data_IF_063838569677
#
_entry.id   IF_063838569677
#
_cell.length_a   1.000
_cell.length_b   1.000
_cell.length_c   1.000
_cell.angle_alpha   90.00
_cell.angle_beta   90.00
_cell.angle_gamma   90.00
#
_symmetry.space_group_name_H-M   'P 1'
#
loop_
_entity.id
_entity.type
_entity.pdbx_description
1 polymer ?
#
# COMPACT_ATOMS: atom_id res chain seq x y z
N UNK A 1 0.15 -11.19 -9.20
CA UNK A 1 -1.55 -11.36 -9.83
C UNK A 1 -2.61 -11.13 -8.38
N UNK A 2 -3.52 -10.76 -8.61
CA UNK A 2 -4.73 -10.20 -7.90
C UNK A 2 -4.87 -11.17 -6.99
N UNK A 3 -5.29 -12.52 -7.08
CA UNK A 3 -5.02 -14.01 -6.23
C UNK A 3 -4.25 -13.54 -5.28
N UNK A 4 -3.41 -13.76 -5.19
CA UNK A 4 -1.93 -13.52 -4.71
C UNK A 4 -2.05 -12.55 -3.57
N UNK A 5 -2.46 -11.52 -3.99
CA UNK A 5 -2.92 -10.62 -2.84
C UNK A 5 -3.59 -10.20 -2.39
N UNK A 6 -4.45 -10.99 -2.70
CA UNK A 6 -5.93 -11.23 -2.03
C UNK A 6 -5.38 -12.65 -0.64
N UNK A 7 -5.09 -13.45 -0.81
CA UNK A 7 -4.23 -14.18 -0.04
C UNK A 7 -2.96 -13.86 0.75
N UNK A 8 -2.43 -13.13 0.50
CA UNK A 8 -1.66 -12.36 1.50
C UNK A 8 -2.32 -11.25 2.52
N UNK A 9 -3.08 -10.92 1.63
CA UNK A 9 -3.82 -9.92 3.07
C UNK A 9 -4.52 -10.25 4.00
N UNK A 10 -5.48 -11.20 3.77
CA UNK A 10 -6.24 -12.55 4.62
C UNK A 10 -5.64 -12.88 5.47
N UNK A 11 -4.10 -13.65 5.51
CA UNK A 11 -3.28 -13.87 5.96
C UNK A 11 -2.59 -13.34 7.09
N UNK A 12 -2.16 -11.93 6.63
CA UNK A 12 -2.03 -10.91 7.72
C UNK A 12 -2.84 -10.61 8.30
N UNK A 13 -3.66 -10.14 7.84
CA UNK A 13 -5.19 -9.80 8.78
C UNK A 13 -5.22 -11.01 10.12
N UNK A 14 -5.41 -12.51 9.40
CA UNK A 14 -5.44 -13.58 10.42
C UNK A 14 -4.24 -13.81 11.52
N UNK A 15 -3.14 -13.33 10.90
CA UNK A 15 -2.29 -12.73 12.20
C UNK A 15 -2.09 -11.83 12.81
N UNK A 16 -2.97 -10.84 13.05
CA UNK A 16 -3.19 -9.66 14.18
C UNK A 16 -2.85 -8.72 13.36
N UNK A 17 -2.03 -8.26 12.34
CA UNK A 17 -1.61 -7.41 11.04
C UNK A 17 -2.58 -6.75 10.64
N UNK A 18 -2.69 -5.36 10.92
CA UNK A 18 -3.78 -4.46 10.57
C UNK A 18 -3.49 -3.61 8.65
N UNK A 19 -4.21 -3.77 8.72
CA UNK A 19 -3.72 -3.76 6.99
C UNK A 19 -3.92 -2.03 6.59
N UNK A 20 -3.60 -1.64 5.57
CA UNK A 20 -3.28 -0.66 5.01
C UNK A 20 -3.41 -0.58 3.64
N UNK A 21 -4.13 0.84 2.62
CA UNK A 21 -3.63 0.51 1.19
C UNK A 21 -2.84 1.61 1.11
N UNK A 22 -2.19 1.41 -0.33
CA UNK A 22 -1.38 2.80 -0.72
C UNK A 22 -1.36 2.36 -2.28
N UNK A 23 -1.71 3.40 -2.80
CA UNK A 23 -2.19 3.88 -4.05
C UNK A 23 -1.76 5.04 -5.16
N UNK A 24 -0.80 4.78 -6.19
CA UNK A 24 -0.76 5.83 -7.11
C UNK A 24 -1.59 6.86 -8.04
N UNK A 25 -2.77 6.02 -7.85
CA UNK A 25 -3.79 6.50 -8.14
C UNK A 25 -4.12 8.09 -7.30
N UNK A 26 -4.98 8.75 -8.28
CA UNK A 26 -5.13 10.15 -7.52
C UNK A 26 -6.17 10.18 -6.88
N UNK A 27 -6.21 11.05 -5.60
CA UNK A 27 -7.27 11.55 -4.90
C UNK A 27 -8.34 11.84 -5.43
N UNK A 28 -8.81 12.09 -6.52
CA UNK A 28 -10.18 12.23 -7.45
C UNK A 28 -10.91 10.43 -7.50
N UNK A 29 -10.06 9.61 -7.82
CA UNK A 29 -10.07 8.20 -7.93
C UNK A 29 -10.77 7.45 -6.22
N UNK A 30 -10.62 8.08 -5.38
CA UNK A 30 -10.88 7.35 -4.09
C UNK A 30 -12.09 6.73 -3.56
N UNK A 31 -13.71 7.62 -4.36
CA UNK A 31 -14.73 6.57 -4.48
C UNK A 31 -14.77 5.45 -4.94
N UNK A 32 -13.87 5.02 -6.35
CA UNK A 32 -13.52 4.37 -7.41
C UNK A 32 -13.10 3.43 -6.65
N UNK A 33 -12.22 3.35 -5.81
CA UNK A 33 -10.89 2.71 -4.94
C UNK A 33 -11.67 1.78 -4.20
N UNK A 34 -12.27 2.71 -3.36
CA UNK A 34 -12.70 2.11 -2.00
C UNK A 34 -13.96 1.47 -2.78
N UNK A 35 -14.70 1.53 -3.10
CA UNK A 35 -15.92 0.47 -4.02
C UNK A 35 -15.20 -0.64 -4.24
N UNK A 36 -14.05 -0.68 -5.21
CA UNK A 36 -13.52 -1.85 -5.63
C UNK A 36 -12.49 -2.69 -4.76
N UNK A 37 -12.39 -1.89 -3.43
CA UNK A 37 -11.32 -2.89 -2.94
C UNK A 37 -12.62 -3.74 -1.83
N UNK A 38 -14.26 -2.99 -1.75
CA UNK A 38 -14.45 -3.50 -0.70
C UNK A 38 -15.67 -4.53 -1.53
N UNK A 39 -15.20 -4.07 -2.77
CA UNK A 39 -15.81 -5.37 -4.25
C UNK A 39 -15.02 -6.78 -3.55
N UNK A 40 -13.63 -6.92 -3.74
CA UNK A 40 -12.74 -7.88 -3.42
C UNK A 40 -12.98 -8.40 -1.89
N UNK A 41 -14.03 -8.26 -1.50
CA UNK A 41 -14.30 -8.60 0.06
C UNK A 41 -12.80 -8.40 0.87
N UNK A 42 -12.41 -7.11 1.11
CA UNK A 42 -11.14 -6.97 1.47
C UNK A 42 -11.11 -6.39 2.68
N UNK A 43 -10.08 -6.57 4.06
CA UNK A 43 -10.68 -5.88 5.18
C UNK A 43 -10.50 -3.92 4.69
N UNK A 44 -11.09 -3.44 5.92
CA UNK A 44 -11.35 -2.52 6.21
C UNK A 44 -10.43 -1.14 6.95
N UNK A 45 -9.45 -0.22 6.06
CA UNK A 45 -8.14 0.13 6.44
C UNK A 45 -8.30 1.56 6.11
N UNK A 46 -7.12 2.35 6.77
CA UNK A 46 -6.54 3.80 6.19
C UNK A 46 -6.15 3.74 4.46
N UNK A 47 -6.44 4.32 3.73
CA UNK A 47 -6.56 4.43 2.01
C UNK A 47 -5.60 5.77 2.08
N UNK A 48 -4.36 5.55 2.24
CA UNK A 48 -3.34 7.07 0.95
C UNK A 48 -3.39 6.53 -0.60
N UNK A 49 -3.66 7.81 -1.43
CA UNK A 49 -4.41 8.21 -2.50
C UNK A 49 -3.07 9.12 -3.03
N UNK A 50 -2.59 9.20 -4.15
CA UNK A 50 -1.62 10.23 -4.69
C UNK A 50 -2.69 11.64 -4.71
N UNK A 51 -2.15 12.42 -4.62
CA UNK A 51 -2.31 14.04 -4.32
C UNK A 51 -3.45 14.14 -5.89
N UNK A 52 -3.74 15.13 -6.60
CA UNK A 52 -4.24 15.00 -7.83
C UNK A 52 -3.71 15.92 -8.56
N UNK A 53 -3.03 16.81 -7.94
CA UNK A 53 -2.00 17.62 -8.81
C UNK A 53 -0.69 16.78 -8.50
N UNK A 54 -0.30 16.27 -8.22
CA UNK A 54 1.37 15.51 -7.65
C UNK A 54 1.56 14.34 -8.89
N UNK A 55 2.28 14.87 -9.65
CA UNK A 55 2.82 14.15 -10.91
C UNK A 55 4.35 13.13 -10.67
N UNK A 56 4.19 13.21 -9.31
CA UNK A 56 5.93 12.67 -8.89
C UNK A 56 5.55 11.25 -8.80
N UNK A 57 7.01 10.42 -9.55
CA UNK A 57 6.99 8.64 -8.92
C UNK A 57 6.07 7.92 -8.45
N UNK A 58 5.60 7.22 -8.43
CA UNK A 58 5.07 6.31 -7.49
C UNK A 58 6.34 5.97 -6.12
N UNK A 59 7.27 5.56 -7.00
CA UNK A 59 8.17 5.13 -5.75
C UNK A 59 8.95 6.77 -4.86
N UNK A 60 8.48 7.65 -5.26
CA UNK A 60 8.66 8.96 -4.40
C UNK A 60 7.64 9.50 -3.00
N UNK A 61 5.98 8.83 -4.08
CA UNK A 61 5.26 9.15 -3.09
C UNK A 61 4.83 8.38 -1.82
N UNK A 62 5.36 6.82 -2.54
CA UNK A 62 5.14 5.76 -1.51
C UNK A 62 5.63 5.61 -0.51
N UNK A 63 7.02 5.80 -0.60
CA UNK A 63 8.31 6.29 0.24
C UNK A 63 8.12 6.84 1.19
N UNK A 64 8.02 8.40 0.72
CA UNK A 64 7.29 9.38 1.55
C UNK A 64 5.98 8.86 2.74
N UNK A 65 5.07 8.75 2.20
CA UNK A 65 4.39 7.78 2.81
C UNK A 65 4.35 6.73 3.78
N UNK A 66 5.47 5.96 3.53
CA UNK A 66 5.67 4.38 4.04
C UNK A 66 6.58 5.41 5.72
N UNK A 67 7.48 6.40 5.46
CA UNK A 67 8.36 6.69 6.08
C UNK A 67 7.36 7.42 7.26
N UNK A 68 6.47 7.90 6.69
CA UNK A 68 5.65 9.00 7.45
C UNK A 68 4.66 7.57 8.69
N UNK A 69 4.27 7.00 8.03
CA UNK A 69 3.86 5.94 8.76
C UNK A 69 4.45 5.37 10.13
N UNK A 70 5.71 5.15 9.55
CA UNK A 70 7.01 4.10 10.17
C UNK A 70 7.53 5.25 11.46
N UNK A 71 7.39 6.83 11.32
CA UNK A 71 7.02 7.69 12.21
C UNK A 71 6.25 7.76 13.63
N UNK A 72 4.99 6.72 13.16
CA UNK A 72 3.96 6.89 13.80
C UNK A 72 3.53 5.33 14.54
N UNK A 73 4.05 4.62 14.00
CA UNK A 73 3.66 2.93 14.21
C UNK A 73 4.59 1.93 13.40
N UNK A 74 4.88 0.86 13.67
CA UNK A 74 5.79 -0.44 12.90
C UNK A 74 5.15 -0.30 11.76
N UNK A 75 5.96 -0.55 10.68
CA UNK A 75 5.68 -1.11 9.69
C UNK A 75 6.48 -2.43 9.22
N UNK A 76 4.92 -3.83 9.23
CA UNK A 76 5.51 -4.53 9.43
C UNK A 76 6.38 -5.22 7.81
N UNK A 77 5.86 -4.70 7.11
CA UNK A 77 6.21 -4.69 5.69
C UNK A 77 5.39 -4.16 4.62
N UNK A 78 5.77 -3.72 3.33
CA UNK A 78 5.40 -3.07 2.33
C UNK A 78 5.32 -4.50 1.35
N UNK A 79 4.20 -4.69 0.89
CA UNK A 79 3.65 -5.10 -0.41
C UNK A 79 3.07 -4.70 -1.96
N UNK A 80 4.04 -4.50 -2.48
CA UNK A 80 4.31 -3.65 -4.00
C UNK A 80 4.66 -4.45 -5.14
N UNK A 81 4.55 -4.27 -6.55
CA UNK A 81 4.54 -4.92 -7.71
C UNK A 81 5.44 -4.23 -8.28
N UNK A 82 5.61 -2.59 -8.22
CA UNK A 82 6.57 -1.92 -9.04
C UNK A 82 8.02 -2.16 -8.17
N UNK A 83 8.91 -2.53 -9.31
CA UNK A 83 10.23 -3.06 -9.10
C UNK A 83 11.29 -1.81 -8.33
N UNK A 84 10.53 -0.38 -8.91
CA UNK A 84 11.55 0.84 -8.44
C UNK A 84 11.11 1.26 -6.67
N UNK A 85 9.36 0.62 -6.58
CA UNK A 85 9.18 1.01 -5.32
C UNK A 85 9.25 -0.16 -4.34
N UNK A 86 9.84 -1.11 -4.67
CA UNK A 86 10.40 -2.00 -4.13
C UNK A 86 11.81 -2.44 -3.58
N UNK A 87 12.60 -1.72 -4.48
CA UNK A 87 13.82 -1.38 -4.31
C UNK A 87 13.99 -0.08 -3.52
N UNK A 88 13.51 0.79 -3.24
CA UNK A 88 13.83 2.18 -2.79
C UNK A 88 13.38 1.86 -0.74
N UNK A 89 12.32 0.98 -0.82
CA UNK A 89 11.42 0.65 -0.17
C UNK A 89 12.53 -0.25 0.78
N UNK A 90 13.58 -1.63 0.45
CA UNK A 90 14.34 -2.16 0.99
C UNK A 90 15.46 -1.48 1.27
N UNK A 91 16.03 -0.48 0.17
CA UNK A 91 17.21 0.48 0.59
C UNK A 91 16.64 1.44 1.84
N UNK A 92 15.40 1.83 2.14
CA UNK A 92 15.62 2.48 3.20
C UNK A 92 14.82 1.90 4.46
N UNK A 93 15.51 0.48 4.48
CA UNK A 93 15.20 -0.31 5.92
C UNK A 93 13.82 -0.91 5.69
N UNK A 94 12.94 -0.93 5.04
CA UNK A 94 11.46 -1.58 4.92
C UNK A 94 11.55 -3.10 4.54
N UNK A 95 10.91 -3.91 5.07
CA UNK A 95 10.69 -5.29 4.79
C UNK A 95 9.86 -5.23 3.64
N UNK A 96 9.76 -6.11 2.30
CA UNK A 96 9.07 -5.79 1.49
C UNK A 96 8.60 -7.27 0.98
N UNK A 97 7.91 -7.31 0.39
CA UNK A 97 6.92 -8.71 -0.34
C UNK A 97 6.44 -8.22 -1.50
N UNK A 98 7.12 -9.17 -2.67
CA UNK A 98 6.79 -8.74 -4.38
C UNK A 98 5.63 -9.23 -4.23
N UNK A 99 4.48 -9.05 -5.07
CA UNK A 99 3.36 -9.61 -5.26
C UNK A 99 2.87 -9.10 -6.50
#
# INVERSE_FOLDING_TARGET
PLVDGLALVRRTEAEGTAIGYLTGRPERCRADTVRWLAAQGLPEGPLWLRGDADRRPARVTKLERLRALARTRPVAFLADDDELVCRDAEAAGFRVVRA
#
